data_IF_375390524953
#
_entry.id   IF_375390524953
#
_cell.length_a   1.000
_cell.length_b   1.000
_cell.length_c   1.000
_cell.angle_alpha   90.00
_cell.angle_beta   90.00
_cell.angle_gamma   90.00
#
_symmetry.space_group_name_H-M   'P 1'
#
loop_
_entity.id
_entity.type
_entity.pdbx_description
1 polymer ?
#
# COMPACT_ATOMS: atom_id res chain seq x y z
N UNK A 1 0.98 9.87 -17.17
CA UNK A 1 0.79 10.52 -18.38
C UNK A 1 0.79 11.68 -18.45
N UNK A 2 -0.01 12.88 -19.10
CA UNK A 2 -0.03 14.50 -19.19
C UNK A 2 0.48 15.17 -17.97
N UNK A 3 0.01 14.89 -16.54
CA UNK A 3 -0.02 15.27 -15.14
C UNK A 3 1.39 15.44 -14.94
N UNK A 4 2.30 14.08 -14.92
CA UNK A 4 3.30 13.71 -14.24
C UNK A 4 4.44 14.00 -15.40
N UNK A 5 4.24 14.00 -16.73
CA UNK A 5 4.69 14.80 -17.90
C UNK A 5 5.07 16.60 -17.09
N UNK A 6 3.74 17.06 -17.27
CA UNK A 6 3.86 18.68 -16.88
C UNK A 6 4.58 18.70 -15.23
N UNK A 7 4.04 18.07 -14.83
CA UNK A 7 5.13 18.41 -12.85
C UNK A 7 6.19 18.30 -13.08
N UNK A 8 7.06 17.39 -14.00
CA UNK A 8 8.51 17.12 -13.83
C UNK A 8 9.06 18.11 -14.88
N UNK A 9 8.46 18.46 -16.09
CA UNK A 9 8.70 19.76 -16.32
C UNK A 9 8.64 20.85 -15.64
N UNK A 10 7.71 21.47 -14.95
CA UNK A 10 7.76 22.31 -14.28
C UNK A 10 8.73 22.40 -12.99
N UNK A 11 9.12 21.34 -12.91
CA UNK A 11 9.90 20.97 -11.64
C UNK A 11 11.35 21.45 -12.09
N UNK A 12 11.83 21.14 -12.97
CA UNK A 12 12.78 20.90 -14.06
C UNK A 12 13.40 22.66 -14.04
N UNK A 13 12.09 23.83 -14.49
CA UNK A 13 12.09 25.08 -15.03
C UNK A 13 12.00 25.67 -14.00
N UNK A 14 11.26 25.65 -13.16
CA UNK A 14 10.73 26.59 -11.96
C UNK A 14 10.94 26.10 -10.50
N UNK A 15 12.17 24.72 -10.32
CA UNK A 15 12.38 24.32 -9.27
C UNK A 15 11.31 23.48 -8.45
N UNK A 16 11.66 22.20 -7.46
CA UNK A 16 11.18 21.49 -6.73
C UNK A 16 9.86 21.87 -5.52
N UNK A 17 10.40 23.08 -4.94
CA UNK A 17 9.79 23.36 -4.08
C UNK A 17 8.57 24.14 -5.00
N UNK A 18 8.76 24.72 -5.89
CA UNK A 18 7.44 25.33 -6.19
C UNK A 18 6.78 24.46 -7.21
N UNK A 19 7.02 23.77 -7.24
CA UNK A 19 6.21 22.24 -7.89
C UNK A 19 5.61 21.47 -6.95
N UNK A 20 6.00 21.13 -5.79
CA UNK A 20 5.46 20.46 -4.44
C UNK A 20 4.40 21.77 -4.20
N UNK A 21 4.67 22.92 -4.11
CA UNK A 21 3.39 24.13 -3.82
C UNK A 21 2.12 24.08 -4.52
N UNK A 22 2.46 24.34 -5.50
CA UNK A 22 1.78 24.29 -7.08
C UNK A 22 0.86 23.38 -7.16
N UNK A 23 1.35 22.15 -6.97
CA UNK A 23 1.47 20.92 -7.62
C UNK A 23 -0.07 20.64 -7.26
N UNK A 24 -0.78 20.40 -5.82
CA UNK A 24 -1.98 19.85 -5.39
C UNK A 24 -2.85 20.46 -5.77
N UNK A 25 -2.80 21.42 -5.06
CA UNK A 25 -4.13 22.64 -4.92
C UNK A 25 -4.20 23.11 -6.57
N UNK A 26 -3.42 23.89 -7.00
CA UNK A 26 -3.79 24.91 -7.83
C UNK A 26 -4.18 24.16 -9.50
N UNK A 27 -3.04 22.88 -9.51
CA UNK A 27 -2.57 22.26 -10.64
C UNK A 27 -3.66 21.37 -11.28
N UNK A 28 -4.21 20.34 -9.80
CA UNK A 28 -5.69 19.86 -9.26
C UNK A 28 -6.49 20.46 -9.98
N UNK A 29 -6.84 21.56 -9.84
CA UNK A 29 -8.10 22.33 -9.48
C UNK A 29 -8.12 22.88 -11.01
N UNK A 30 -7.14 23.66 -11.52
CA UNK A 30 -7.22 23.94 -12.92
C UNK A 30 -7.44 22.46 -13.92
N UNK A 31 -6.37 21.39 -13.58
CA UNK A 31 -6.60 20.32 -14.26
C UNK A 31 -8.30 19.78 -14.25
N UNK A 32 -8.72 19.64 -13.11
CA UNK A 32 -10.45 19.24 -12.86
C UNK A 32 -11.34 20.21 -13.87
N UNK A 33 -10.88 21.29 -13.59
CA UNK A 33 -11.76 22.48 -14.36
C UNK A 33 -11.49 22.34 -16.00
N UNK A 34 -10.56 21.90 -16.47
CA UNK A 34 -10.42 21.49 -17.87
C UNK A 34 -11.59 20.10 -18.01
N UNK A 35 -11.13 19.23 -17.80
CA UNK A 35 -11.80 17.79 -17.58
C UNK A 35 -13.39 17.99 -17.86
N UNK A 36 -13.86 18.94 -16.85
CA UNK A 36 -14.91 19.33 -16.81
C UNK A 36 -15.80 20.12 -18.03
N UNK A 37 -14.67 21.22 -18.48
CA UNK A 37 -15.45 21.86 -19.70
C UNK A 37 -15.01 20.98 -20.75
N UNK A 38 -13.58 19.74 -20.96
CA UNK A 38 -14.25 18.87 -22.16
C UNK A 38 -15.53 18.01 -22.30
N UNK A 39 -15.28 17.49 -20.87
CA UNK A 39 -16.43 16.45 -21.07
C UNK A 39 -18.02 17.55 -20.87
N UNK A 40 -18.21 18.81 -20.51
CA UNK A 40 -19.41 19.51 -20.78
C UNK A 40 -19.04 20.05 -22.27
N UNK A 41 -18.03 20.14 -23.08
CA UNK A 41 -18.36 20.25 -24.45
C UNK A 41 -18.63 19.49 -25.37
N UNK A 42 -18.49 17.54 -25.30
CA UNK A 42 -18.38 16.60 -25.63
C UNK A 42 -19.90 16.08 -25.28
N UNK A 43 -20.68 16.43 -24.05
CA UNK A 43 -21.87 16.54 -23.89
C UNK A 43 -23.20 16.93 -24.39
N UNK A 44 -22.40 18.19 -24.78
CA UNK A 44 -23.21 19.59 -25.49
C UNK A 44 -24.47 18.94 -26.65
N UNK A 45 -24.13 17.99 -27.14
CA UNK A 45 -25.17 17.55 -28.00
C UNK A 45 -25.96 16.56 -27.71
N UNK A 46 -26.04 16.03 -26.58
CA UNK A 46 -26.85 15.12 -25.66
C UNK A 46 -27.94 16.68 -25.33
N UNK A 47 -27.69 17.49 -24.52
CA UNK A 47 -28.45 18.33 -24.16
C UNK A 47 -29.15 19.16 -24.64
N UNK A 48 -30.88 18.50 -24.96
CA UNK A 48 -31.97 18.65 -25.75
C UNK A 48 -32.11 20.31 -25.82
N UNK A 49 -31.99 20.76 -24.73
CA UNK A 49 -32.27 22.86 -24.63
C UNK A 49 -32.11 22.97 -25.51
N UNK A 50 -32.73 23.42 -26.76
CA UNK A 50 -32.61 24.93 -27.32
C UNK A 50 -32.89 25.73 -26.70
N UNK A 51 -31.77 27.13 -26.64
CA UNK A 51 -31.74 28.21 -26.27
C UNK A 51 -32.99 29.32 -25.87
N UNK A 52 -34.04 28.62 -26.91
CA UNK A 52 -35.36 29.57 -26.83
C UNK A 52 -36.41 28.92 -25.90
N UNK A 53 -36.43 27.36 -25.61
CA UNK A 53 -37.30 26.92 -24.49
C UNK A 53 -37.61 27.29 -23.26
N UNK A 54 -38.01 28.23 -22.84
CA UNK A 54 -38.46 28.30 -21.29
C UNK A 54 -38.77 27.00 -20.52
N UNK A 55 -37.50 26.20 -20.37
CA UNK A 55 -37.74 25.10 -19.87
C UNK A 55 -38.42 24.35 -18.52
N UNK A 56 -39.04 25.83 -17.86
CA UNK A 56 -39.51 25.44 -17.24
C UNK A 56 -41.46 26.13 -17.12
N UNK A 57 -42.41 26.08 -17.34
CA UNK A 57 -43.34 26.97 -17.17
C UNK A 57 -44.31 26.57 -15.62
N UNK A 58 -44.63 27.90 -15.04
CA UNK A 58 -45.46 27.41 -13.69
C UNK A 58 -46.42 26.53 -13.73
N UNK A 59 -47.07 26.34 -14.95
CA UNK A 59 -47.65 25.24 -15.09
C UNK A 59 -47.31 23.84 -14.90
N UNK A 60 -46.39 24.16 -15.65
CA UNK A 60 -45.23 22.39 -15.72
C UNK A 60 -44.83 21.73 -14.11
N UNK A 61 -44.50 22.73 -13.79
CA UNK A 61 -44.33 22.54 -12.04
C UNK A 61 -45.37 22.02 -11.35
N UNK A 62 -46.82 22.87 -12.07
CA UNK A 62 -47.82 22.47 -10.87
C UNK A 62 -48.48 20.68 -11.40
N UNK A 63 -48.28 20.67 -12.38
CA UNK A 63 -48.52 19.15 -12.84
C UNK A 63 -47.80 18.15 -12.22
N UNK A 64 -46.12 18.61 -11.79
CA UNK A 64 -45.35 17.75 -11.81
C UNK A 64 -45.28 16.83 -10.33
N UNK A 65 -46.42 17.93 -9.26
CA UNK A 65 -46.72 17.55 -7.84
C UNK A 65 -47.09 15.89 -7.58
N UNK A 66 -48.17 16.01 -7.79
CA UNK A 66 -48.95 14.58 -7.37
C UNK A 66 -47.93 13.07 -7.52
N UNK A 67 -47.33 12.55 -8.52
CA UNK A 67 -47.21 11.38 -8.59
C UNK A 67 -45.38 11.27 -8.23
N UNK A 68 -44.48 12.32 -7.79
CA UNK A 68 -43.19 12.61 -7.73
C UNK A 68 -42.81 12.19 -6.11
N UNK A 69 -43.96 12.52 -5.20
CA UNK A 69 -43.53 12.67 -3.77
C UNK A 69 -43.11 11.25 -3.29
N UNK A 70 -43.49 10.00 -3.96
CA UNK A 70 -42.47 9.12 -3.75
C UNK A 70 -41.35 8.84 -3.86
N UNK A 71 -41.19 9.15 -5.59
CA UNK A 71 -39.95 8.66 -5.95
C UNK A 71 -38.49 9.75 -5.13
N UNK A 72 -39.25 10.99 -4.40
CA UNK A 72 -38.68 11.92 -3.81
C UNK A 72 -38.46 11.53 -2.12
N UNK A 73 -39.45 10.18 -2.19
CA UNK A 73 -39.24 9.92 -0.58
C UNK A 73 -38.43 8.87 -0.77
N UNK A 74 -38.04 7.96 -1.83
CA UNK A 74 -37.04 6.96 -1.99
C UNK A 74 -35.79 7.35 -2.66
N UNK A 75 -35.68 8.50 -3.36
CA UNK A 75 -34.33 8.52 -4.19
C UNK A 75 -33.74 9.55 -2.74
N UNK A 76 -33.98 10.32 -1.43
CA UNK A 76 -33.51 11.01 -0.73
C UNK A 76 -32.90 10.07 0.75
N UNK A 77 -33.39 9.25 0.99
CA UNK A 77 -32.66 8.18 1.61
C UNK A 77 -31.57 7.07 0.90
N UNK A 78 -32.22 7.05 -0.53
CA UNK A 78 -31.10 6.11 -1.08
C UNK A 78 -29.64 7.19 -1.32
N UNK A 79 -29.81 8.02 -1.71
CA UNK A 79 -28.51 9.47 -1.58
C UNK A 79 -28.34 9.49 -0.41
N UNK A 80 -28.74 10.13 0.63
CA UNK A 80 -28.26 9.45 1.94
C UNK A 80 -27.61 8.22 2.06
N UNK A 81 -28.21 7.34 2.37
CA UNK A 81 -27.48 5.80 2.41
C UNK A 81 -26.29 5.80 1.68
N UNK A 82 -26.16 5.96 0.34
CA UNK A 82 -24.75 6.20 -0.24
C UNK A 82 -24.10 7.39 0.07
N UNK A 83 -24.01 7.86 0.03
CA UNK A 83 -23.27 9.32 0.88
C UNK A 83 -22.82 8.28 2.03
N UNK A 84 -23.45 8.02 3.29
CA UNK A 84 -23.00 7.81 4.79
C UNK A 84 -22.36 6.45 4.72
N UNK A 85 -22.16 5.14 3.33
CA UNK A 85 -22.09 3.97 3.74
C UNK A 85 -20.45 3.88 3.46
N UNK A 86 -19.79 4.36 3.07
CA UNK A 86 -18.11 4.63 3.13
C UNK A 86 -17.58 4.91 4.88
N UNK A 87 -18.64 5.45 5.83
CA UNK A 87 -18.62 6.28 6.82
C UNK A 87 -19.08 5.06 7.76
N UNK A 88 -20.44 4.39 7.83
CA UNK A 88 -20.89 3.48 8.31
C UNK A 88 -20.03 1.95 8.41
N UNK A 89 -19.62 1.81 6.56
CA UNK A 89 -18.76 0.74 6.61
C UNK A 89 -17.43 0.60 7.18
N UNK A 90 -16.32 1.96 7.21
CA UNK A 90 -15.62 2.40 8.12
C UNK A 90 -15.57 1.95 9.82
N UNK A 91 -16.84 2.15 10.26
CA UNK A 91 -17.36 2.45 11.51
C UNK A 91 -17.33 0.66 12.01
N UNK A 92 -17.70 0.19 11.37
CA UNK A 92 -18.40 -1.53 10.92
C UNK A 92 -17.31 -2.26 11.08
N UNK A 93 -16.59 -2.08 10.37
CA UNK A 93 -14.85 -2.41 10.06
C UNK A 93 -14.57 -2.13 11.18
N UNK A 94 -14.16 -1.13 11.67
CA UNK A 94 -13.62 -0.59 13.26
C UNK A 94 -13.65 -1.02 14.01
N UNK A 95 -15.30 -1.84 14.35
CA UNK A 95 -15.45 -1.94 15.76
C UNK A 95 -15.34 -3.72 15.56
N UNK A 96 -14.83 -4.30 14.38
CA UNK A 96 -14.64 -5.86 14.62
C UNK A 96 -13.37 -6.53 13.96
N UNK A 97 -12.36 -4.86 14.22
CA UNK A 97 -10.99 -5.55 14.32
C UNK A 97 -10.45 -6.24 15.36
N UNK A 98 -9.86 -7.45 14.97
CA UNK A 98 -9.32 -8.32 15.77
C UNK A 98 -8.20 -8.08 15.84
N UNK A 99 -7.56 -8.10 17.17
CA UNK A 99 -6.23 -7.75 17.61
C UNK A 99 -5.24 -8.82 16.76
N UNK A 100 -4.01 -8.21 16.87
CA UNK A 100 -2.72 -8.73 16.21
C UNK A 100 -2.39 -9.82 17.46
N UNK A 101 -1.91 -10.72 16.94
CA UNK A 101 -1.29 -12.26 17.74
C UNK A 101 -0.02 -11.41 18.07
N UNK A 102 0.67 -11.75 18.77
CA UNK A 102 2.38 -11.11 19.29
C UNK A 102 3.25 -11.67 18.11
N UNK A 103 3.57 -10.81 17.67
CA UNK A 103 5.25 -11.41 16.28
C UNK A 103 6.24 -12.15 17.06
N UNK A 104 6.18 -13.07 16.53
CA UNK A 104 7.52 -14.37 17.30
C UNK A 104 8.96 -14.79 16.92
N UNK A 105 9.78 -14.20 16.69
CA UNK A 105 10.95 -14.97 16.19
C UNK A 105 11.11 -16.32 15.79
N UNK A 106 10.82 -16.93 14.20
CA UNK A 106 10.88 -18.10 13.81
C UNK A 106 12.13 -18.56 14.62
N UNK A 107 12.76 -19.73 14.74
CA UNK A 107 13.65 -20.37 14.96
C UNK A 107 13.86 -21.26 13.59
N UNK A 108 15.08 -21.41 12.67
CA UNK A 108 15.32 -21.76 11.71
C UNK A 108 16.47 -22.97 11.85
N UNK A 109 16.36 -24.13 11.67
CA UNK A 109 17.71 -24.68 11.55
C UNK A 109 19.01 -24.35 10.42
N UNK A 110 20.31 -24.59 11.21
CA UNK A 110 21.44 -24.02 11.25
C UNK A 110 21.03 -22.50 10.62
N UNK A 111 19.98 -21.47 11.62
CA UNK A 111 20.24 -20.32 11.66
C UNK A 111 20.38 -19.70 12.94
N UNK A 112 21.45 -18.97 13.69
CA UNK A 112 20.79 -18.22 14.93
C UNK A 112 20.13 -17.21 14.78
N UNK A 113 19.48 -16.62 16.04
CA UNK A 113 19.33 -15.50 16.06
C UNK A 113 20.48 -14.74 16.37
N UNK A 114 21.10 -13.57 15.98
CA UNK A 114 22.73 -13.29 16.47
C UNK A 114 22.19 -11.80 17.33
N UNK A 115 21.10 -10.99 16.62
CA UNK A 115 20.83 -9.79 17.43
C UNK A 115 19.18 -9.48 17.12
N UNK A 116 18.60 -8.35 17.51
CA UNK A 116 17.10 -8.16 17.65
C UNK A 116 17.22 -6.70 17.54
N UNK A 117 16.16 -6.23 17.02
CA UNK A 117 16.08 -4.90 16.29
C UNK A 117 16.48 -4.37 15.12
N UNK A 118 16.79 -3.14 14.11
CA UNK A 118 16.79 -3.22 12.87
C UNK A 118 18.38 -2.57 12.89
N UNK A 119 19.22 -3.31 12.02
CA UNK A 119 20.34 -2.79 11.74
C UNK A 119 20.45 -1.56 11.35
N UNK A 120 21.89 -1.21 12.48
CA UNK A 120 22.43 0.33 12.74
C UNK A 120 22.28 0.93 11.65
N UNK A 121 22.35 0.16 10.31
CA UNK A 121 22.85 0.58 8.51
C UNK A 121 21.92 0.73 7.82
N UNK A 122 20.46 0.27 7.93
CA UNK A 122 19.30 -0.12 7.59
C UNK A 122 18.48 -0.54 8.20
N UNK A 123 17.16 0.13 8.06
CA UNK A 123 15.88 -0.09 8.18
C UNK A 123 14.68 -0.08 7.19
N UNK A 124 13.83 -0.97 7.16
CA UNK A 124 12.15 -1.08 6.52
C UNK A 124 11.52 -0.03 6.89
N UNK A 125 10.71 0.44 6.51
CA UNK A 125 9.70 1.46 6.96
C UNK A 125 8.34 1.43 7.22
N UNK A 126 7.98 1.09 7.97
CA UNK A 126 6.59 0.80 7.56
C UNK A 126 5.96 1.77 8.82
N UNK A 127 5.18 3.14 8.67
CA UNK A 127 4.43 4.11 9.20
C UNK A 127 3.08 3.26 9.52
N UNK A 128 2.72 3.78 10.87
CA UNK A 128 1.52 3.54 11.67
C UNK A 128 1.37 1.86 11.64
N UNK A 129 2.76 1.01 11.47
CA UNK A 129 2.39 -0.62 11.91
C UNK A 129 1.82 -0.61 13.61
N UNK A 130 1.07 -1.39 13.89
CA UNK A 130 0.73 -1.54 15.28
C UNK A 130 1.74 -2.58 15.57
N UNK A 131 2.71 -3.65 15.33
CA UNK A 131 3.65 -4.71 15.85
C UNK A 131 4.63 -4.32 14.73
N UNK A 132 5.90 -4.54 15.29
CA UNK A 132 7.26 -4.52 14.34
C UNK A 132 8.14 -5.35 15.17
N UNK A 133 8.90 -6.19 13.90
CA UNK A 133 10.05 -6.94 14.90
C UNK A 133 11.20 -7.03 14.02
N UNK A 134 12.29 -6.99 14.10
CA UNK A 134 13.28 -7.39 13.54
C UNK A 134 14.48 -8.20 14.12
N UNK A 135 14.92 -9.44 13.67
CA UNK A 135 16.14 -10.04 14.03
C UNK A 135 16.84 -10.68 13.08
N UNK A 136 17.72 -10.56 13.44
CA UNK A 136 19.46 -10.98 12.64
C UNK A 136 19.22 -12.23 12.71
N UNK A 137 19.61 -13.48 11.75
CA UNK A 137 19.69 -14.80 11.38
C UNK A 137 20.74 -14.90 11.37
N UNK A 138 22.34 -15.55 11.46
CA UNK A 138 23.27 -15.47 10.90
C UNK A 138 23.19 -17.73 10.84
N UNK A 139 23.56 -18.07 9.64
CA UNK A 139 23.80 -19.41 9.64
C UNK A 139 25.35 -20.01 10.57
N UNK A 140 24.88 -21.26 11.17
CA UNK A 140 25.83 -21.43 12.04
C UNK A 140 26.87 -22.05 11.43
N UNK A 141 27.04 -22.78 10.47
CA UNK A 141 27.88 -23.94 9.51
C UNK A 141 28.46 -23.26 8.43
N UNK A 142 28.11 -21.83 7.46
CA UNK A 142 28.63 -21.65 6.33
C UNK A 142 29.18 -20.05 7.01
N UNK A 143 30.11 -19.00 7.35
CA UNK A 143 30.10 -18.22 7.30
C UNK A 143 30.44 -17.44 6.19
N UNK A 144 30.40 -18.17 5.10
CA UNK A 144 30.25 -17.39 3.52
C UNK A 144 28.98 -16.63 3.12
N UNK A 145 27.64 -17.29 3.52
CA UNK A 145 26.23 -16.79 4.03
C UNK A 145 26.36 -15.63 4.86
N UNK A 146 26.09 -14.34 3.54
CA UNK A 146 25.73 -13.44 4.50
C UNK A 146 24.32 -13.63 5.48
N UNK A 147 24.57 -12.92 6.98
CA UNK A 147 23.75 -12.48 7.89
C UNK A 147 22.13 -11.95 6.76
N UNK A 148 21.01 -12.48 6.98
CA UNK A 148 19.82 -11.80 7.01
C UNK A 148 18.90 -11.20 8.14
N UNK A 149 19.09 -9.98 7.43
CA UNK A 149 17.78 -8.98 8.75
C UNK A 149 16.43 -9.81 8.10
N UNK A 150 15.74 -9.77 8.87
CA UNK A 150 14.26 -10.32 8.95
C UNK A 150 13.79 -9.27 9.51
N UNK A 151 12.65 -8.63 8.86
CA UNK A 151 11.75 -7.67 9.27
C UNK A 151 10.15 -7.68 9.08
N UNK A 152 9.14 -8.05 10.27
CA UNK A 152 8.17 -8.34 9.82
C UNK A 152 6.88 -7.28 10.38
N UNK A 153 6.03 -6.17 9.94
CA UNK A 153 5.66 -5.12 10.25
C UNK A 153 3.82 -5.82 10.17
N UNK A 154 3.06 -6.01 11.38
CA UNK A 154 1.71 -6.12 11.53
C UNK A 154 0.90 -4.68 11.51
N UNK A 155 -0.35 -4.82 10.97
CA UNK A 155 -1.82 -3.92 10.57
C UNK A 155 -2.77 -4.58 10.90
N UNK A 156 -3.26 -4.31 12.52
CA UNK A 156 -4.84 -5.16 12.67
C UNK A 156 -5.41 -4.29 11.68
N UNK A 157 -5.74 -2.98 10.86
CA UNK A 157 -5.89 -2.26 9.81
C UNK A 157 -5.29 -1.48 9.84
N UNK A 158 -5.24 -1.34 8.26
CA UNK A 158 -5.35 -0.70 7.20
C UNK A 158 -6.15 1.34 7.28
N UNK A 159 -5.15 2.43 7.35
CA UNK A 159 -6.01 3.35 6.90
C UNK A 159 -5.15 4.60 6.10
N UNK A 160 -5.56 5.88 6.52
CA UNK A 160 -4.53 6.67 5.92
C UNK A 160 -3.18 7.04 6.97
N UNK A 161 -2.45 7.21 6.36
CA UNK A 161 -1.05 7.51 7.14
C UNK A 161 -0.66 5.58 7.72
N UNK A 162 -1.15 4.93 7.88
CA UNK A 162 -1.40 3.55 7.97
C UNK A 162 -1.57 2.71 7.37
N UNK A 163 -0.47 2.49 6.15
CA UNK A 163 -1.01 2.00 4.78
C UNK A 163 0.31 0.80 4.33
N UNK A 164 -0.03 -0.78 4.31
CA UNK A 164 1.24 -1.77 4.18
C UNK A 164 1.55 -1.19 2.89
N UNK A 165 1.17 -0.42 2.20
CA UNK A 165 1.94 -0.24 0.86
C UNK A 165 1.64 1.55 0.03
N UNK A 166 2.24 2.04 1.19
CA UNK A 166 1.99 3.16 1.02
C UNK A 166 3.39 3.98 -0.10
N UNK A 167 3.26 5.03 0.06
CA UNK A 167 5.01 5.89 -0.79
C UNK A 167 5.61 6.03 0.46
N UNK A 168 6.92 5.67 0.10
CA UNK A 168 8.02 5.42 1.24
C UNK A 168 7.61 4.22 2.22
N UNK A 169 6.90 3.27 1.79
CA UNK A 169 6.57 1.99 2.53
C UNK A 169 7.48 0.99 2.39
N UNK A 170 8.61 0.17 2.92
CA UNK A 170 8.91 -0.98 2.34
C UNK A 170 10.67 -1.27 2.95
N UNK A 171 11.25 -2.02 1.76
CA UNK A 171 12.93 -1.83 2.34
C UNK A 171 13.45 -0.74 1.82
N UNK A 172 13.07 0.37 1.41
CA UNK A 172 13.49 1.51 0.83
C UNK A 172 12.97 2.65 1.54
N UNK A 173 13.26 3.24 2.93
CA UNK A 173 12.91 4.76 3.17
C UNK A 173 12.90 5.92 2.52
N UNK A 174 12.69 6.34 1.94
CA UNK A 174 12.96 7.52 0.69
C UNK A 174 13.81 9.19 2.20
N UNK A 175 13.65 8.80 3.31
CA UNK A 175 14.45 9.60 4.44
C UNK A 175 16.01 9.01 4.19
N UNK A 176 15.98 8.10 4.17
CA UNK A 176 17.46 7.27 4.25
C UNK A 176 18.33 7.39 3.61
N UNK A 177 19.74 7.55 3.40
CA UNK A 177 21.05 6.97 2.05
C UNK A 177 20.38 5.91 1.06
N UNK A 178 19.53 5.25 1.50
CA UNK A 178 19.04 3.96 0.55
C UNK A 178 18.37 4.06 -0.58
N UNK A 179 18.60 3.65 -1.50
CA UNK A 179 18.17 4.15 -2.74
C UNK A 179 17.85 2.75 -3.71
N UNK A 180 16.83 1.94 -4.61
CA UNK A 180 16.58 0.88 -5.61
C UNK A 180 17.92 1.12 -6.33
N UNK A 181 18.89 0.36 -6.66
CA UNK A 181 19.67 0.11 -7.49
C UNK A 181 19.05 -0.43 -8.82
N UNK A 182 18.96 -1.57 -9.01
CA UNK A 182 18.37 -2.48 -10.04
C UNK A 182 17.51 -4.15 -9.40
N UNK A 183 16.49 -4.63 -10.29
CA UNK A 183 16.22 -6.06 -9.84
C UNK A 183 16.88 -6.63 -10.03
N UNK A 184 16.70 -8.43 -9.44
CA UNK A 184 17.68 -9.58 -9.55
C UNK A 184 16.92 -10.42 -9.72
N UNK A 185 17.14 -11.47 -10.27
CA UNK A 185 16.60 -13.11 -10.46
C UNK A 185 15.82 -13.18 -9.29
N UNK A 186 14.33 -13.37 -9.50
CA UNK A 186 13.41 -13.72 -8.65
C UNK A 186 13.97 -14.79 -7.80
N UNK A 187 13.29 -14.68 -6.19
CA UNK A 187 13.24 -16.21 -5.74
C UNK A 187 12.26 -16.91 -5.00
N UNK A 188 11.60 -17.72 -5.56
CA UNK A 188 10.51 -18.47 -5.83
C UNK A 188 9.35 -17.82 -6.42
N UNK A 189 9.88 -16.91 -7.34
CA UNK A 189 8.85 -16.29 -8.55
C UNK A 189 8.63 -14.97 -7.43
N UNK A 190 9.26 -14.77 -6.13
CA UNK A 190 9.32 -13.30 -5.55
C UNK A 190 10.12 -12.73 -5.54
N UNK A 191 9.83 -11.19 -6.24
CA UNK A 191 10.80 -10.10 -6.84
C UNK A 191 11.83 -10.15 -5.48
N UNK A 192 13.10 -9.67 -6.08
CA UNK A 192 14.43 -9.37 -5.66
C UNK A 192 14.75 -8.05 -5.43
N UNK A 193 14.95 -7.18 -5.04
CA UNK A 193 15.81 -5.81 -5.21
C UNK A 193 17.20 -5.87 -4.89
N UNK A 194 18.18 -4.74 -5.46
CA UNK A 194 19.14 -4.37 -4.85
C UNK A 194 18.94 -3.16 -4.30
N UNK A 195 19.26 -2.92 -3.05
CA UNK A 195 19.49 -1.14 -2.85
C UNK A 195 20.68 -1.13 -2.58
N UNK A 196 21.09 0.42 -3.11
CA UNK A 196 22.33 0.59 -2.40
C UNK A 196 22.36 1.87 -1.67
N UNK A 197 23.39 2.57 -0.84
CA UNK A 197 23.70 3.21 -0.14
C UNK A 197 25.42 3.40 0.05
N UNK A 198 25.86 4.87 -0.38
CA UNK A 198 27.48 4.88 -0.02
C UNK A 198 28.56 4.12 -0.45
N UNK A 199 28.06 3.27 -1.50
CA UNK A 199 29.20 2.10 -1.94
C UNK A 199 28.84 1.10 -1.56
N UNK A 200 27.82 0.30 -0.42
CA UNK A 200 27.08 -0.53 0.13
C UNK A 200 26.19 -1.11 -0.88
N UNK A 201 26.25 -2.50 -0.85
CA UNK A 201 24.79 -2.74 -1.25
C UNK A 201 24.04 -3.97 -0.39
N UNK A 202 22.89 -3.65 -0.45
CA UNK A 202 22.03 -4.87 0.10
C UNK A 202 20.90 -5.40 -0.48
N UNK A 203 20.63 -7.20 -0.76
CA UNK A 203 20.15 -7.49 -1.86
C UNK A 203 18.31 -7.39 -0.55
N UNK A 204 17.55 -7.32 -0.72
CA UNK A 204 16.13 -7.20 -0.04
C UNK A 204 14.93 -7.93 -0.95
N UNK A 205 14.08 -8.45 -0.57
CA UNK A 205 12.89 -9.20 -0.62
C UNK A 205 11.59 -8.74 0.17
N UNK A 206 10.65 -8.23 -0.54
CA UNK A 206 9.54 -7.77 0.15
C UNK A 206 8.23 -9.08 0.12
N UNK A 207 7.56 -9.58 0.80
CA UNK A 207 6.26 -10.56 0.82
C UNK A 207 4.76 -9.70 1.67
N UNK A 208 4.00 -9.79 1.07
CA UNK A 208 2.43 -9.50 2.12
C UNK A 208 2.09 -9.95 2.06
N UNK A 209 1.14 -10.36 3.36
CA UNK A 209 0.02 -11.17 3.69
C UNK A 209 -1.13 -10.36 3.90
N UNK A 210 -2.42 -10.69 3.29
CA UNK A 210 -3.95 -9.87 4.12
C UNK A 210 -4.42 -11.46 4.32
N UNK A 211 -5.04 -11.30 5.17
CA UNK A 211 -6.29 -12.61 5.29
C UNK A 211 -4.89 -14.02 5.53
N UNK A 212 -5.62 -14.93 4.32
CA UNK A 212 -4.82 -16.16 4.00
C UNK A 212 -3.88 -16.06 2.83
N UNK A 213 -4.11 -14.89 2.34
CA UNK A 213 -3.75 -14.57 1.05
C UNK A 213 -2.07 -14.06 0.87
N UNK A 214 -1.12 -14.46 0.10
CA UNK A 214 0.12 -14.34 0.04
C UNK A 214 0.73 -13.44 -1.27
N UNK A 215 1.07 -12.52 -1.17
CA UNK A 215 1.84 -12.07 -2.73
C UNK A 215 2.64 -11.21 -2.36
N UNK A 216 3.27 -10.69 -3.32
CA UNK A 216 4.81 -9.74 -3.45
C UNK A 216 4.18 -8.69 -4.65
N UNK A 217 2.88 -8.46 -4.93
CA UNK A 217 2.24 -7.73 -5.37
C UNK A 217 1.70 -6.60 -4.57
N UNK A 218 2.00 -5.13 -4.89
CA UNK A 218 1.24 -3.96 -4.22
C UNK A 218 0.31 -3.82 -4.53
N UNK A 219 -0.24 -4.16 -5.93
CA UNK A 219 -1.48 -3.95 -6.53
C UNK A 219 -2.53 -4.74 -5.97
N UNK A 220 -2.30 -5.72 -5.54
CA UNK A 220 -2.76 -7.04 -5.53
C UNK A 220 -3.22 -6.79 -3.62
N UNK A 221 -2.31 -6.23 -3.40
CA UNK A 221 -2.76 -5.17 -1.50
C UNK A 221 -3.41 -4.92 -2.00
N UNK A 222 -3.38 -3.88 -2.66
CA UNK A 222 -4.71 -2.17 -2.12
C UNK A 222 -5.69 -3.20 -2.83
N UNK A 223 -5.72 -4.40 -3.59
CA UNK A 223 -7.26 -4.81 -4.05
C UNK A 223 -7.85 -5.63 -3.54
N UNK A 224 -6.73 -6.95 -2.22
CA UNK A 224 -7.32 -6.96 -1.50
C UNK A 224 -7.73 -6.64 0.15
N UNK A 225 -7.06 -5.16 -0.05
CA UNK A 225 -7.48 -4.60 1.18
C UNK A 225 -9.18 -3.59 0.92
N UNK A 226 -9.16 -3.67 -0.57
CA UNK A 226 -10.60 -2.93 -0.91
C UNK A 226 -11.58 -4.05 -0.69
N UNK A 227 -11.48 -5.46 -1.27
CA UNK A 227 -11.87 -6.59 -1.51
C UNK A 227 -12.24 -6.50 0.04
N UNK A 228 -11.46 -6.71 1.56
CA UNK A 228 -11.71 -6.89 2.85
C UNK A 228 -12.60 -5.77 3.43
N UNK A 229 -12.30 -4.68 3.00
CA UNK A 229 -13.35 -3.68 3.58
C UNK A 229 -14.58 -3.44 3.16
N UNK A 230 -15.10 -4.35 1.98
CA UNK A 230 -16.36 -4.42 1.35
C UNK A 230 -17.30 -5.71 1.47
N UNK A 231 -16.43 -6.21 1.75
CA UNK A 231 -16.83 -7.99 1.85
C UNK A 231 -17.20 -8.14 3.65
N UNK A 232 -16.45 -7.27 4.60
CA UNK A 232 -16.11 -7.16 6.15
C UNK A 232 -15.25 -8.52 6.00
N UNK A 233 -14.29 -8.65 5.57
CA UNK A 233 -13.51 -9.59 5.59
C UNK A 233 -12.52 -9.49 6.81
N UNK A 234 -11.46 -10.24 6.79
CA UNK A 234 -10.13 -9.91 7.49
C UNK A 234 -9.35 -8.58 7.08
N UNK A 235 -9.14 -8.03 7.91
CA UNK A 235 -8.24 -6.22 7.24
C UNK A 235 -6.67 -6.70 7.71
N UNK A 236 -6.54 -7.83 8.47
CA UNK A 236 -5.06 -8.11 8.87
C UNK A 236 -3.83 -8.32 8.02
N UNK A 237 -3.05 -7.42 7.96
CA UNK A 237 -2.01 -7.09 7.12
C UNK A 237 -0.88 -7.23 7.87
N UNK A 238 0.27 -7.95 6.76
CA UNK A 238 1.66 -8.41 7.13
C UNK A 238 2.21 -8.09 6.34
N UNK A 239 3.43 -7.07 6.49
CA UNK A 239 4.61 -7.43 5.30
C UNK A 239 5.91 -8.48 6.23
N UNK A 240 6.51 -9.02 5.26
CA UNK A 240 7.87 -9.10 5.73
C UNK A 240 8.85 -8.95 4.54
N UNK A 241 9.78 -8.25 5.10
CA UNK A 241 11.04 -7.87 4.50
C UNK A 241 11.89 -9.00 5.27
N UNK A 242 13.02 -9.57 4.06
CA UNK A 242 14.42 -10.34 4.26
C UNK A 242 14.79 -9.66 3.46
N UNK A 243 16.44 -9.17 4.35
CA UNK A 243 17.53 -8.32 3.34
C UNK A 243 19.02 -8.61 4.25
N UNK A 244 19.97 -8.96 3.03
CA UNK A 244 21.37 -9.28 3.12
C UNK A 244 22.17 -8.46 2.78
N UNK A 245 23.21 -8.11 3.59
CA UNK A 245 24.43 -7.70 2.86
C UNK A 245 25.44 -7.93 1.99
N UNK A 246 25.41 -7.48 0.50
CA UNK A 246 26.01 -7.85 -0.87
C UNK A 246 26.80 -7.38 -0.96
N UNK A 247 27.83 -6.83 -0.25
CA UNK A 247 29.39 -6.61 -0.37
C UNK A 247 30.79 -7.40 -0.01
N UNK A 248 31.41 -6.69 -0.50
CA UNK A 248 32.94 -7.72 -0.36
C UNK A 248 32.77 -9.36 -0.32
N UNK A 249 31.97 -9.59 -2.00
CA UNK A 249 32.13 -10.98 -2.14
C UNK A 249 30.95 -11.77 -1.33
N UNK A 250 29.81 -11.47 -0.57
CA UNK A 250 28.79 -11.69 0.01
C UNK A 250 27.74 -11.88 -1.24
N UNK A 251 27.13 -12.77 -1.25
CA UNK A 251 25.68 -13.10 -1.87
C UNK A 251 24.62 -13.08 -1.10
N UNK A 252 24.03 -11.38 -0.91
CA UNK A 252 22.74 -11.65 -0.28
C UNK A 252 21.68 -12.71 -0.38
N UNK A 253 21.83 -12.25 -1.76
CA UNK A 253 20.00 -13.63 -2.40
C UNK A 253 20.32 -14.96 -2.15
N UNK A 254 21.36 -15.20 -2.37
CA UNK A 254 21.88 -16.47 -1.79
C UNK A 254 21.89 -16.82 -0.71
N UNK A 255 22.11 -15.51 0.44
CA UNK A 255 21.89 -15.97 2.02
C UNK A 255 20.34 -15.83 2.24
N UNK A 256 19.09 -15.24 1.63
CA UNK A 256 18.13 -14.60 1.65
C UNK A 256 17.51 -16.29 1.48
N UNK A 257 17.94 -16.93 0.14
CA UNK A 257 17.50 -18.21 -0.57
C UNK A 257 17.40 -19.25 0.47
N UNK A 258 18.58 -19.48 1.23
CA UNK A 258 19.12 -20.55 2.25
C UNK A 258 18.22 -20.59 3.28
N UNK A 259 18.25 -19.13 3.94
CA UNK A 259 17.12 -18.70 5.20
C UNK A 259 15.70 -19.37 4.53
N UNK A 260 15.17 -19.10 3.53
CA UNK A 260 13.87 -19.52 3.65
C UNK A 260 13.38 -20.60 2.46
N UNK A 261 14.74 -21.27 2.44
CA UNK A 261 14.86 -23.00 2.09
C UNK A 261 14.78 -23.23 3.39
N UNK A 262 15.53 -23.32 4.34
CA UNK A 262 15.18 -23.79 5.50
C UNK A 262 14.51 -23.54 6.69
N UNK A 263 13.76 -22.22 6.12
CA UNK A 263 12.12 -22.14 6.93
C UNK A 263 11.13 -23.31 6.40
N UNK A 264 11.06 -23.45 5.17
CA UNK A 264 10.14 -24.09 4.18
C UNK A 264 9.59 -23.46 3.34
N UNK A 265 9.72 -22.14 3.52
CA UNK A 265 9.09 -20.93 2.65
C UNK A 265 8.88 -19.49 3.54
N UNK A 266 7.96 -18.80 2.98
CA UNK A 266 7.65 -17.35 3.64
C UNK A 266 6.28 -17.69 4.50
N UNK A 267 5.49 -18.82 4.61
CA UNK A 267 4.76 -19.19 5.31
C UNK A 267 4.57 -19.60 6.71
N UNK A 268 5.81 -20.05 6.95
CA UNK A 268 6.08 -20.05 8.86
C UNK A 268 5.95 -18.87 9.38
N UNK A 269 6.73 -17.82 8.80
CA UNK A 269 6.68 -16.82 9.42
C UNK A 269 5.59 -15.53 9.70
N UNK A 270 4.59 -16.23 9.15
CA UNK A 270 3.20 -15.92 9.11
C UNK A 270 2.51 -16.19 10.34
N UNK A 271 2.81 -18.09 10.62
CA UNK A 271 1.97 -18.68 11.31
C UNK A 271 2.53 -18.29 12.42
N UNK A 272 3.82 -18.02 12.84
CA UNK A 272 4.31 -17.70 14.64
C UNK A 272 3.67 -16.95 14.87
N UNK A 273 3.06 -15.61 13.82
CA UNK A 273 2.01 -14.33 14.77
C UNK A 273 0.76 -14.92 14.31
N UNK A 274 0.43 -16.47 14.38
CA UNK A 274 -0.74 -17.26 14.66
C UNK A 274 -0.98 -18.03 16.04
N UNK A 275 0.20 -18.43 16.30
CA UNK A 275 0.35 -19.83 17.48
C UNK A 275 -0.01 -19.32 18.63
N UNK A 276 0.01 -18.12 19.09
CA UNK A 276 -0.69 -17.77 20.68
C UNK A 276 -2.24 -18.14 21.12
N UNK A 277 -2.83 -18.55 20.22
CA UNK A 277 -4.39 -18.68 20.30
C UNK A 277 -4.84 -19.67 21.13
N UNK A 278 -3.89 -20.65 21.65
CA UNK A 278 -4.74 -22.16 21.90
C UNK A 278 -3.75 -21.82 23.44
#
# INVERSE_FOLDING_TARGET
GVRAFSTIWIAEHWGTAFAEGADHVIYGWVFFAIVILIVGALARPWFDLSGDQVPISAAALRGFMPGQGIRLFLAVPLACALAFAPQILGAYSAARAESLPPLTALSVDQWSIVASGAPHDWAPRFDGADQRQCVRHAHSGDLRLAPVDLCIAAFARQGEGRELVGYGQGAVDPASDWRWGHDLAPIDGTPVMRITANGRNRDAMTVYRLGTETTASRSRVKWLTLKARLTGGDERAYALILSAPADGGQDGRAAITALLHGAGGTGPWFHSARASQN
#
